data_IF_486384683620
#
_entry.id   IF_486384683620
#
_cell.length_a   1.000
_cell.length_b   1.000
_cell.length_c   1.000
_cell.angle_alpha   90.00
_cell.angle_beta   90.00
_cell.angle_gamma   90.00
#
_symmetry.space_group_name_H-M   'P 1'
#
loop_
_entity.id
_entity.type
_entity.pdbx_description
1 polymer ?
#
# COMPACT_ATOMS: atom_id res chain seq x y z
N UNK A 1 -4.49 1.87 21.92
CA UNK A 1 -3.49 1.06 21.78
C UNK A 1 -2.23 1.96 22.24
N UNK A 2 -1.93 3.17 22.23
CA UNK A 2 -0.80 4.31 22.43
C UNK A 2 -0.87 4.42 23.84
N UNK A 3 -1.71 4.24 24.72
CA UNK A 3 -1.39 4.24 26.04
C UNK A 3 -0.76 2.69 26.89
N UNK A 4 -1.01 1.57 25.93
CA UNK A 4 -0.88 0.43 26.29
C UNK A 4 0.14 0.05 25.60
N UNK A 5 0.89 0.31 24.62
CA UNK A 5 1.58 -0.13 23.36
C UNK A 5 2.67 1.12 23.25
N UNK A 6 2.99 2.57 24.04
CA UNK A 6 3.86 3.07 23.22
C UNK A 6 4.64 3.14 22.27
N UNK A 7 5.83 1.82 22.71
CA UNK A 7 6.81 1.66 21.30
C UNK A 7 5.82 1.25 20.04
N UNK A 8 4.76 1.02 19.96
CA UNK A 8 4.01 0.48 18.66
C UNK A 8 3.54 1.68 17.85
N UNK A 9 4.35 1.84 16.28
CA UNK A 9 4.23 2.55 15.25
C UNK A 9 2.39 2.15 14.69
N UNK A 10 1.90 2.99 15.23
CA UNK A 10 0.20 3.15 14.75
C UNK A 10 -0.12 4.09 13.70
N UNK A 11 -0.52 2.86 12.29
CA UNK A 11 -1.01 3.66 10.57
C UNK A 11 -1.79 3.39 11.16
N UNK A 12 -3.12 5.17 10.72
CA UNK A 12 -4.08 5.04 10.47
C UNK A 12 -4.98 4.84 9.08
N UNK A 13 -6.05 3.89 9.06
CA UNK A 13 -6.30 4.01 7.64
C UNK A 13 -7.40 4.77 7.33
N UNK A 14 -7.10 5.59 6.97
CA UNK A 14 -8.28 6.41 6.47
C UNK A 14 -7.86 7.97 5.51
N UNK A 15 -9.07 7.91 4.78
CA UNK A 15 -8.75 9.07 3.70
C UNK A 15 -10.02 10.49 4.20
N UNK A 16 -9.64 10.30 5.46
CA UNK A 16 -10.62 11.78 6.26
C UNK A 16 -9.74 12.58 6.59
N UNK A 17 -9.26 13.43 6.51
CA UNK A 17 -8.17 14.80 6.97
C UNK A 17 -8.45 15.12 8.42
N UNK A 18 -9.78 14.73 8.68
CA UNK A 18 -10.01 15.42 10.03
C UNK A 18 -10.01 13.95 11.39
N UNK A 19 -10.38 13.11 10.60
CA UNK A 19 -9.59 11.77 11.16
C UNK A 19 -8.22 11.29 11.02
N UNK A 20 -7.70 11.75 10.26
CA UNK A 20 -6.39 11.40 9.89
C UNK A 20 -5.78 12.48 11.17
N UNK A 21 -6.07 13.70 11.61
CA UNK A 21 -5.48 14.70 13.06
C UNK A 21 -5.71 14.34 14.27
N UNK A 22 -7.12 13.88 14.31
CA UNK A 22 -7.92 13.54 15.38
C UNK A 22 -6.61 11.88 15.52
N UNK A 23 -6.21 10.93 14.71
CA UNK A 23 -5.94 9.92 14.81
C UNK A 23 -4.46 9.76 15.46
N UNK A 24 -3.62 10.96 14.42
CA UNK A 24 -2.14 11.40 15.03
C UNK A 24 -2.27 12.48 16.17
N UNK A 25 -3.02 13.15 16.98
CA UNK A 25 -3.00 13.72 18.28
C UNK A 25 -3.40 12.77 19.22
N UNK A 26 -3.78 11.57 18.83
CA UNK A 26 -4.31 10.29 20.01
C UNK A 26 -2.90 9.34 20.05
N UNK A 27 -1.67 9.71 18.88
CA UNK A 27 -0.40 8.75 19.21
C UNK A 27 -0.59 7.92 17.63
N UNK A 28 -1.03 7.82 16.59
CA UNK A 28 -0.37 7.49 15.17
C UNK A 28 0.65 8.19 15.11
N UNK A 29 1.21 7.50 14.50
CA UNK A 29 2.28 7.70 14.13
C UNK A 29 2.62 7.87 12.07
N UNK A 30 1.87 7.38 11.70
CA UNK A 30 1.41 7.53 10.45
C UNK A 30 0.01 7.48 9.44
N UNK A 31 -0.05 7.96 8.49
CA UNK A 31 -1.55 7.91 7.82
C UNK A 31 -1.39 6.89 6.59
N UNK A 32 -2.14 6.32 6.22
CA UNK A 32 -2.24 5.21 5.10
C UNK A 32 -4.03 6.18 4.37
N UNK A 33 -3.91 6.44 3.19
CA UNK A 33 -4.32 7.10 2.70
C UNK A 33 -4.86 6.14 1.15
N UNK A 34 -6.14 5.12 1.01
CA UNK A 34 -6.17 4.26 0.28
C UNK A 34 -6.67 5.39 -1.11
N UNK A 35 -6.71 6.36 -0.78
CA UNK A 35 -7.20 7.14 -2.39
C UNK A 35 -5.92 7.97 -2.24
N UNK A 36 -4.75 8.47 -2.43
CA UNK A 36 -3.22 9.17 -2.28
C UNK A 36 -4.13 10.72 -2.53
N UNK A 37 -4.46 10.49 -1.18
CA UNK A 37 -5.44 12.34 -0.95
C UNK A 37 -6.78 12.89 -2.53
N UNK A 38 -7.10 11.59 -3.25
CA UNK A 38 -8.55 12.34 -4.46
C UNK A 38 -9.83 12.18 -3.55
N UNK A 39 -9.71 11.60 -2.57
CA UNK A 39 -10.52 11.53 -1.86
C UNK A 39 -11.60 12.74 -1.05
N UNK A 40 -9.90 13.41 -0.41
CA UNK A 40 -10.21 14.52 0.56
C UNK A 40 -9.10 15.19 -0.01
N UNK A 41 -9.68 16.91 -0.26
CA UNK A 41 -8.26 17.76 -0.57
C UNK A 41 -7.63 18.03 0.02
N UNK A 42 -7.97 18.18 1.28
CA UNK A 42 -7.53 18.45 2.64
C UNK A 42 -6.30 18.04 3.13
N UNK A 43 -6.25 16.13 2.50
CA UNK A 43 -5.44 15.41 3.39
C UNK A 43 -3.90 16.01 3.71
N UNK A 44 -3.63 15.96 2.28
CA UNK A 44 -2.18 16.63 1.67
C UNK A 44 -2.07 17.33 2.84
N UNK A 45 -2.49 18.89 2.92
CA UNK A 45 -2.38 20.07 3.76
C UNK A 45 -2.28 19.37 4.81
N UNK A 46 -3.21 19.08 5.14
CA UNK A 46 -3.20 18.43 6.46
C UNK A 46 -1.99 17.54 7.25
N UNK A 47 -1.65 16.97 6.32
CA UNK A 47 -0.83 15.74 6.33
C UNK A 47 0.84 16.63 6.71
N UNK A 48 0.87 17.32 5.79
CA UNK A 48 1.93 17.65 5.76
C UNK A 48 2.00 18.55 7.19
N UNK A 49 1.17 19.32 7.59
CA UNK A 49 1.14 20.06 9.11
C UNK A 49 1.68 19.26 10.43
N UNK A 50 0.84 18.25 10.08
CA UNK A 50 1.00 16.92 11.28
C UNK A 50 2.64 16.50 11.13
N UNK A 51 3.47 16.33 9.76
CA UNK A 51 4.89 16.13 9.88
C UNK A 51 4.89 14.54 9.97
N UNK A 52 4.02 13.66 9.81
CA UNK A 52 4.14 11.91 9.95
C UNK A 52 4.01 11.33 8.38
N UNK A 53 4.90 10.04 8.33
CA UNK A 53 4.80 9.79 7.03
C UNK A 53 3.11 8.99 6.56
N UNK A 54 3.20 9.62 5.48
CA UNK A 54 2.14 9.35 4.33
C UNK A 54 1.88 8.04 3.44
N UNK A 55 1.00 7.11 3.29
CA UNK A 55 1.09 6.31 2.53
C UNK A 55 0.12 6.73 1.01
N UNK A 56 0.67 6.49 0.05
CA UNK A 56 -0.15 6.97 -0.79
C UNK A 56 -0.75 5.73 -2.01
N UNK A 57 -1.80 5.35 -1.63
CA UNK A 57 -1.92 4.46 -2.58
C UNK A 57 -2.87 4.93 -4.06
N UNK A 58 -3.10 3.77 -4.93
CA UNK A 58 -3.08 3.37 -6.00
C UNK A 58 -4.65 3.30 -6.47
N UNK A 59 -5.66 4.33 -6.35
CA UNK A 59 -7.03 3.40 -6.52
C UNK A 59 -7.42 3.50 -7.79
N UNK A 60 -8.31 3.24 -8.77
CA UNK A 60 -9.14 3.43 -10.29
C UNK A 60 -10.67 3.50 -9.31
N UNK A 61 -11.24 4.62 -9.34
CA UNK A 61 -13.09 4.84 -9.28
C UNK A 61 -12.55 5.22 -7.59
N UNK A 62 -13.75 5.10 -6.74
CA UNK A 62 -13.93 4.99 -5.68
C UNK A 62 -14.46 3.88 -4.80
N UNK A 63 -13.91 3.53 -3.77
CA UNK A 63 -14.56 2.08 -2.57
C UNK A 63 -15.66 1.76 -3.50
N UNK A 64 -17.27 2.23 -3.61
CA UNK A 64 -18.03 1.78 -4.15
C UNK A 64 -18.17 1.12 -5.64
N UNK A 65 -17.37 1.94 -6.53
CA UNK A 65 -17.57 1.96 -7.80
C UNK A 65 -15.84 1.01 -8.60
N UNK A 66 -15.00 1.07 -7.83
CA UNK A 66 -13.43 1.01 -8.33
C UNK A 66 -13.26 -0.63 -9.00
N UNK A 67 -14.55 -1.42 -8.80
CA UNK A 67 -14.55 -3.31 -9.11
C UNK A 67 -15.46 -3.33 -10.61
N UNK A 68 -16.02 -1.73 -11.10
CA UNK A 68 -16.92 -1.73 -12.18
C UNK A 68 -15.78 -1.41 -13.22
N UNK A 69 -15.36 -2.77 -13.83
CA UNK A 69 -14.88 -2.56 -15.28
C UNK A 69 -13.42 -1.69 -15.38
N UNK A 70 -12.82 -1.95 -14.42
CA UNK A 70 -11.69 -1.38 -14.69
C UNK A 70 -10.46 -1.17 -15.42
N UNK A 71 -10.42 -0.29 -16.19
CA UNK A 71 -9.61 0.02 -17.74
C UNK A 71 -8.54 0.91 -17.27
N UNK A 72 -7.03 0.19 -17.72
CA UNK A 72 -5.88 0.92 -18.02
C UNK A 72 -5.35 1.00 -19.40
N UNK A 73 -4.69 1.87 -19.82
CA UNK A 73 -4.40 1.85 -21.58
C UNK A 73 -2.97 1.21 -21.30
N UNK A 74 -2.16 1.04 -19.84
CA UNK A 74 -1.01 0.81 -19.46
C UNK A 74 -0.76 0.90 -18.19
N UNK A 75 -1.39 -0.14 -17.32
CA UNK A 75 -1.36 -0.40 -15.90
C UNK A 75 -0.01 -0.06 -15.55
N UNK A 76 0.97 0.01 -15.62
CA UNK A 76 2.51 -0.13 -15.43
C UNK A 76 2.86 1.51 -16.03
N UNK A 77 2.38 2.44 -16.43
CA UNK A 77 2.73 3.35 -17.22
C UNK A 77 1.35 4.35 -16.58
N UNK A 78 0.35 4.36 -15.91
CA UNK A 78 -0.52 4.67 -15.67
C UNK A 78 -0.21 5.32 -14.15
N UNK A 79 -0.05 3.88 -13.25
CA UNK A 79 0.41 3.48 -12.05
C UNK A 79 1.65 4.52 -11.37
N UNK A 80 2.99 4.33 -12.49
CA UNK A 80 4.44 5.17 -12.22
C UNK A 80 3.50 7.04 -12.61
N UNK A 81 2.76 7.07 -13.40
CA UNK A 81 2.22 8.80 -13.79
C UNK A 81 1.56 9.26 -12.50
N UNK A 82 0.50 7.93 -11.74
CA UNK A 82 -0.14 8.58 -10.59
C UNK A 82 0.58 8.44 -9.46
N UNK A 83 2.23 8.00 -9.46
CA UNK A 83 2.72 8.21 -8.22
C UNK A 83 3.84 9.48 -8.19
N UNK A 84 4.29 9.84 -9.47
CA UNK A 84 5.11 10.90 -9.87
C UNK A 84 4.23 12.12 -9.36
N UNK A 85 3.18 12.20 -10.08
CA UNK A 85 2.14 13.58 -9.99
C UNK A 85 1.57 13.59 -8.25
N UNK A 86 1.67 12.49 -7.59
CA UNK A 86 1.31 12.17 -6.48
C UNK A 86 2.39 12.87 -5.04
N UNK A 87 4.19 12.30 -5.42
CA UNK A 87 5.12 12.87 -5.03
C UNK A 87 5.59 14.12 -4.98
N UNK A 88 5.05 14.80 -5.94
CA UNK A 88 5.09 16.10 -6.51
C UNK A 88 4.17 16.98 -5.40
N UNK A 89 2.64 16.65 -5.56
CA UNK A 89 1.85 17.30 -4.55
C UNK A 89 2.03 16.93 -3.10
N UNK A 90 2.39 15.78 -2.64
CA UNK A 90 2.82 15.77 -1.50
C UNK A 90 3.95 16.54 -1.05
N UNK A 91 5.39 16.37 -1.61
CA UNK A 91 6.28 17.44 -1.30
C UNK A 91 5.97 19.05 -1.48
N UNK A 92 4.95 19.16 -2.34
CA UNK A 92 4.83 20.24 -2.25
C UNK A 92 4.02 21.32 -1.33
N UNK A 93 3.04 20.19 -0.77
CA UNK A 93 2.15 20.29 0.53
C UNK A 93 2.81 20.26 2.45
N UNK A 94 4.51 19.64 2.00
CA UNK A 94 4.98 19.16 2.95
C UNK A 94 5.15 17.99 3.32
N UNK A 95 4.92 17.19 3.04
CA UNK A 95 5.01 15.63 3.17
C UNK A 95 6.48 15.57 2.76
N UNK A 96 7.28 15.13 3.89
CA UNK A 96 8.85 14.87 3.39
C UNK A 96 8.99 12.90 3.59
N UNK A 97 8.14 12.14 4.55
CA UNK A 97 8.14 11.20 4.22
C UNK A 97 6.94 10.33 3.93
N UNK A 98 7.00 9.92 2.37
CA UNK A 98 6.21 9.37 1.53
C UNK A 98 6.70 8.05 1.22
N UNK A 99 5.19 6.87 1.03
CA UNK A 99 5.54 5.52 0.91
C UNK A 99 4.79 5.47 -0.08
N UNK A 100 4.80 4.64 -0.99
CA UNK A 100 3.61 4.40 -2.35
C UNK A 100 3.17 2.82 -2.24
N UNK A 101 1.90 3.11 -2.58
CA UNK A 101 1.29 1.72 -2.60
C UNK A 101 -0.08 1.42 -3.77
N UNK A 102 0.75 0.25 -4.33
CA UNK A 102 0.24 -0.18 -6.04
C UNK A 102 -1.24 -0.34 -5.50
N UNK A 103 -1.76 -0.42 -4.87
CA UNK A 103 -3.27 -1.00 -4.54
C UNK A 103 -3.87 -2.34 -5.18
N UNK A 104 -3.15 -3.19 -4.52
CA UNK A 104 -3.57 -4.28 -5.47
C UNK A 104 -5.13 -4.53 -4.75
N UNK A 105 -6.09 -5.40 -5.80
CA UNK A 105 -7.13 -5.56 -5.34
C UNK A 105 -8.29 -3.80 -5.85
N UNK A 106 -7.66 -2.63 -6.07
CA UNK A 106 -8.24 -1.52 -5.69
C UNK A 106 -8.31 -1.07 -7.32
N UNK A 107 -9.62 -1.26 -7.92
CA UNK A 107 -9.91 -1.19 -9.05
C UNK A 107 -8.92 -1.50 -10.47
N UNK A 108 -8.76 -3.14 -10.17
CA UNK A 108 -8.15 -3.67 -11.35
C UNK A 108 -8.62 -5.23 -11.08
N UNK A 109 -8.83 -5.30 -12.40
CA UNK A 109 -8.65 -7.20 -12.67
C UNK A 109 -7.93 -8.28 -12.02
N UNK A 110 -7.97 -9.11 -12.47
CA UNK A 110 -7.25 -10.17 -11.70
C UNK A 110 -5.89 -10.46 -12.53
N UNK A 111 -5.18 -10.20 -13.70
CA UNK A 111 -4.77 -9.98 -14.94
C UNK A 111 -4.04 -8.56 -14.40
N UNK A 112 -4.60 -7.67 -14.15
CA UNK A 112 -3.76 -6.39 -13.55
C UNK A 112 -3.10 -6.35 -12.48
N UNK A 113 -3.37 -7.26 -11.33
CA UNK A 113 -3.05 -7.61 -10.14
C UNK A 113 -1.64 -8.57 -10.40
N UNK A 114 -1.71 -9.65 -11.06
CA UNK A 114 -1.24 -10.90 -11.83
C UNK A 114 0.07 -9.94 -12.56
N UNK A 115 0.05 -9.00 -13.32
CA UNK A 115 0.64 -7.90 -14.53
C UNK A 115 1.51 -6.70 -13.55
N UNK A 116 0.68 -6.27 -12.85
CA UNK A 116 1.63 -5.52 -11.87
C UNK A 116 2.42 -5.86 -11.01
N UNK A 117 2.03 -7.28 -10.25
CA UNK A 117 2.88 -7.72 -9.00
C UNK A 117 4.10 -8.63 -9.94
N UNK A 118 4.21 -9.03 -11.22
CA UNK A 118 5.22 -9.43 -12.32
C UNK A 118 6.62 -8.05 -12.34
N UNK A 119 5.66 -6.94 -12.63
CA UNK A 119 6.41 -5.80 -13.13
C UNK A 119 6.86 -5.07 -12.12
N UNK A 120 6.06 -4.63 -10.19
CA UNK A 120 6.43 -4.18 -9.58
C UNK A 120 7.93 -3.27 -9.59
N UNK A 121 9.07 -3.69 -9.86
CA UNK A 121 10.52 -3.11 -9.91
C UNK A 121 9.99 -1.97 -11.13
N UNK A 122 9.27 -1.85 -12.09
CA UNK A 122 9.15 -1.15 -12.95
C UNK A 122 8.32 0.42 -12.62
N UNK A 123 8.12 0.54 -11.96
CA UNK A 123 6.64 1.42 -11.32
C UNK A 123 7.86 1.82 -9.82
N UNK A 124 8.77 1.65 -9.14
CA UNK A 124 9.40 2.06 -8.34
C UNK A 124 9.85 3.37 -8.60
N UNK A 125 9.84 4.16 -7.43
CA UNK A 125 10.30 5.81 -7.64
C UNK A 125 11.62 5.97 -6.51
N UNK A 126 12.72 6.44 -7.47
CA UNK A 126 14.02 6.58 -6.62
C UNK A 126 13.95 7.59 -5.31
N UNK A 127 14.66 6.66 -4.31
CA UNK A 127 14.47 7.35 -2.48
C UNK A 127 13.06 6.42 -2.28
N UNK A 128 12.16 6.73 -2.68
CA UNK A 128 10.21 6.15 -2.09
C UNK A 128 10.12 4.58 -2.03
N UNK A 129 9.96 4.84 -0.46
CA UNK A 129 9.60 3.25 -0.45
C UNK A 129 8.57 2.57 -1.06
N UNK A 130 8.37 1.15 -1.24
CA UNK A 130 6.96 0.85 -1.46
C UNK A 130 6.48 0.01 -0.66
N UNK A 131 5.10 0.11 -0.42
CA UNK A 131 3.96 -0.75 0.25
C UNK A 131 3.37 -1.79 -0.30
N UNK A 132 3.29 -3.40 -0.05
CA UNK A 132 2.63 -4.35 -0.97
C UNK A 132 1.43 -4.79 0.08
N UNK A 133 0.30 -4.90 -0.12
CA UNK A 133 -0.64 -5.49 0.82
C UNK A 133 -1.30 -6.34 -0.42
N UNK A 134 -1.01 -7.62 -0.31
CA UNK A 134 -1.56 -8.57 -1.03
C UNK A 134 -2.45 -9.67 0.07
N UNK A 135 -1.97 -10.00 0.88
CA UNK A 135 -2.87 -10.69 2.10
C UNK A 135 -4.62 -10.94 2.15
N UNK A 136 -4.38 -11.91 1.48
CA UNK A 136 -5.91 -12.73 1.47
C UNK A 136 -6.74 -12.18 0.67
N UNK A 137 -6.10 -11.26 -0.28
CA UNK A 137 -6.87 -10.85 -1.18
C UNK A 137 -7.24 -11.51 -2.49
N UNK A 138 -8.60 -10.84 -3.20
CA UNK A 138 -9.09 -11.87 -3.80
C UNK A 138 -8.26 -12.51 -5.24
N UNK A 139 -7.33 -11.65 -5.69
CA UNK A 139 -6.23 -12.23 -6.72
C UNK A 139 -5.62 -13.36 -6.65
N UNK A 140 -5.65 -13.88 -4.74
CA UNK A 140 -5.16 -15.37 -4.63
C UNK A 140 -6.20 -16.16 -3.94
N UNK A 141 -7.29 -16.38 -3.47
CA UNK A 141 -8.27 -16.90 -3.22
C UNK A 141 -9.22 -17.54 -4.58
N UNK A 142 -9.09 -16.32 -5.74
CA UNK A 142 -10.72 -16.44 -6.72
C UNK A 142 -9.90 -17.05 -7.74
N UNK A 143 -8.49 -17.01 -7.36
CA UNK A 143 -7.65 -18.34 -8.86
C UNK A 143 -7.45 -19.61 -8.13
N UNK A 144 -7.02 -19.61 -6.92
CA UNK A 144 -7.20 -20.77 -6.04
C UNK A 144 -8.35 -21.52 -5.98
N UNK A 145 -9.43 -20.89 -5.52
CA UNK A 145 -10.85 -21.28 -5.58
C UNK A 145 -11.06 -22.03 -4.32
N UNK A 146 -10.30 -21.04 -3.63
CA UNK A 146 -10.73 -21.77 -1.90
C UNK A 146 -11.26 -20.22 -1.31
N UNK A 147 -11.49 -20.41 0.06
CA UNK A 147 -11.95 -19.14 1.02
C UNK A 147 -10.73 -18.35 0.93
N UNK A 148 -10.84 -16.53 1.77
CA UNK A 148 -10.34 -16.06 1.87
C UNK A 148 -9.27 -16.49 3.45
N UNK A 149 -10.64 -17.28 4.11
CA UNK A 149 -9.12 -17.80 4.90
C UNK A 149 -8.36 -18.75 4.76
N UNK A 150 -8.41 -19.70 4.43
CA UNK A 150 -7.20 -20.53 3.56
C UNK A 150 -6.24 -19.56 2.73
N UNK A 151 -6.15 -18.81 2.33
CA UNK A 151 -4.98 -17.99 1.21
C UNK A 151 -3.99 -17.58 2.37
N UNK A 152 -4.05 -18.35 3.39
CA UNK A 152 -2.08 -17.87 4.14
C UNK A 152 -1.10 -18.24 2.98
N UNK A 153 -0.80 -19.33 2.73
CA UNK A 153 -0.32 -19.87 1.60
C UNK A 153 0.11 -19.43 0.29
N UNK A 154 -1.22 -18.84 0.11
CA UNK A 154 -0.64 -17.96 -1.59
C UNK A 154 -0.23 -16.86 -1.09
N UNK A 155 -1.10 -16.35 0.06
CA UNK A 155 -0.35 -14.66 0.83
C UNK A 155 1.41 -15.00 0.75
N UNK A 156 1.90 -15.58 1.56
CA UNK A 156 3.09 -16.04 1.34
C UNK A 156 4.25 -16.36 0.59
N UNK A 157 3.83 -16.94 -0.54
CA UNK A 157 3.93 -16.72 -2.01
C UNK A 157 4.45 -15.62 -2.62
N UNK A 158 3.42 -14.71 -2.90
CA UNK A 158 2.97 -13.76 -3.38
C UNK A 158 3.91 -12.28 -2.48
N UNK A 159 3.78 -12.52 -0.72
CA UNK A 159 4.79 -11.54 -0.54
C UNK A 159 6.33 -12.33 -1.21
N UNK A 160 6.39 -13.07 -0.73
CA UNK A 160 8.23 -13.57 -1.08
C UNK A 160 8.44 -12.80 -2.67
N UNK A 161 7.36 -12.89 -3.42
CA UNK A 161 7.60 -12.21 -4.84
C UNK A 161 7.62 -10.86 -5.06
N UNK A 162 6.65 -10.39 -4.04
CA UNK A 162 7.08 -8.77 -3.64
C UNK A 162 8.21 -8.49 -3.13
N UNK A 163 9.25 -9.34 -1.94
CA UNK A 163 10.22 -8.88 -2.07
C UNK A 163 11.45 -9.16 -2.41
N UNK A 164 11.52 -10.13 -3.82
CA UNK A 164 12.26 -10.33 -4.43
C UNK A 164 12.36 -8.75 -5.51
N UNK A 165 11.32 -8.63 -5.77
CA UNK A 165 10.45 -7.53 -6.84
C UNK A 165 11.09 -6.03 -5.99
N UNK A 166 11.51 -5.79 -4.79
CA UNK A 166 12.10 -4.59 -4.47
C UNK A 166 10.59 -4.29 -3.77
N UNK A 167 9.73 -4.46 -3.16
CA UNK A 167 8.98 -4.28 -1.81
C UNK A 167 9.87 -4.08 -0.44
N UNK A 168 9.95 -2.78 0.06
CA UNK A 168 10.26 -2.90 1.28
C UNK A 168 9.54 -2.96 2.31
N UNK A 169 8.14 -2.64 2.10
CA UNK A 169 7.08 -2.78 3.58
C UNK A 169 5.80 -3.78 2.90
N UNK A 170 5.57 -4.94 3.69
CA UNK A 170 4.69 -5.69 3.85
C UNK A 170 3.59 -5.03 4.33
N UNK A 171 2.14 -5.22 3.99
CA UNK A 171 0.18 -5.24 4.60
C UNK A 171 0.20 -6.55 4.58
N UNK A 172 -0.22 -7.12 5.91
CA UNK A 172 -0.56 -8.28 5.85
C UNK A 172 -1.64 -8.57 7.24
N UNK A 173 -2.29 -9.50 7.04
CA UNK A 173 -2.85 -10.26 8.12
C UNK A 173 -2.13 -11.50 9.16
N UNK A 174 -1.07 -11.80 8.47
CA UNK A 174 -0.61 -12.82 9.28
C UNK A 174 0.73 -12.34 9.51
N UNK A 175 1.49 -12.03 10.22
CA UNK A 175 2.30 -11.06 10.81
C UNK A 175 3.56 -12.15 11.22
N UNK A 176 3.45 -13.01 11.77
CA UNK A 176 4.77 -14.29 12.02
C UNK A 176 4.68 -14.97 10.46
N UNK A 177 4.07 -15.00 9.79
CA UNK A 177 4.56 -15.41 8.40
C UNK A 177 5.17 -14.85 7.23
N UNK A 178 4.91 -13.40 7.37
CA UNK A 178 5.15 -12.90 6.68
C UNK A 178 6.42 -12.45 7.28
N UNK A 179 7.07 -12.01 8.72
CA UNK A 179 8.33 -11.89 8.95
C UNK A 179 9.15 -13.15 8.41
N UNK A 180 8.80 -14.77 8.83
CA UNK A 180 9.58 -15.62 8.18
C UNK A 180 9.72 -15.16 6.93
N UNK A 181 8.87 -14.93 6.02
CA UNK A 181 9.59 -14.60 4.17
C UNK A 181 10.20 -13.38 3.76
N UNK A 182 10.53 -12.36 5.23
CA UNK A 182 11.49 -11.32 5.10
C UNK A 182 12.60 -11.81 5.61
N UNK A 183 12.48 -12.64 6.29
CA UNK A 183 13.87 -13.41 6.89
C UNK A 183 14.65 -14.19 5.50
N UNK A 184 13.89 -14.84 5.00
CA UNK A 184 14.41 -16.00 4.55
C UNK A 184 14.54 -15.06 3.21
N UNK A 185 13.86 -14.41 2.46
CA UNK A 185 14.70 -13.17 1.39
C UNK A 185 15.74 -12.38 1.39
N UNK A 186 15.48 -11.89 2.49
CA UNK A 186 16.72 -10.75 2.88
C UNK A 186 17.98 -12.12 2.89
N UNK A 187 18.28 -13.01 3.83
CA UNK A 187 19.42 -14.41 3.65
C UNK A 187 19.92 -14.80 2.65
N UNK A 188 18.88 -14.28 1.37
CA UNK A 188 18.59 -14.80 0.04
C UNK A 188 19.71 -13.70 -0.66
N UNK A 189 19.91 -12.57 -0.45
CA UNK A 189 20.01 -11.32 -0.92
C UNK A 189 21.28 -11.28 -0.86
N UNK A 190 21.98 -11.97 0.34
CA UNK A 190 23.43 -11.48 1.26
C UNK A 190 24.21 -13.07 1.41
N UNK A 191 23.48 -13.95 0.64
CA UNK A 191 24.10 -15.02 0.23
C UNK A 191 25.16 -15.40 -0.62
#
# INVERSE_FOLDING_TARGET
>A
IHRTFPETLISIDTYRSDVAKQAVAAGAAMVNDISGGNLDAKMLKTVGVLGVPYVAMHMQGTPQNMQDNPSYDTILTDIRSFFAAKIDAAHKAGIHDIIIDPGFGFGKTLEHNYSLLKNISSIQMDGIPMLIGVSRKSMIYKLLQIEAADALNGTTVLNAVALQQGAQILRVHDVKEAHQAVQLIEKLKYA
#
